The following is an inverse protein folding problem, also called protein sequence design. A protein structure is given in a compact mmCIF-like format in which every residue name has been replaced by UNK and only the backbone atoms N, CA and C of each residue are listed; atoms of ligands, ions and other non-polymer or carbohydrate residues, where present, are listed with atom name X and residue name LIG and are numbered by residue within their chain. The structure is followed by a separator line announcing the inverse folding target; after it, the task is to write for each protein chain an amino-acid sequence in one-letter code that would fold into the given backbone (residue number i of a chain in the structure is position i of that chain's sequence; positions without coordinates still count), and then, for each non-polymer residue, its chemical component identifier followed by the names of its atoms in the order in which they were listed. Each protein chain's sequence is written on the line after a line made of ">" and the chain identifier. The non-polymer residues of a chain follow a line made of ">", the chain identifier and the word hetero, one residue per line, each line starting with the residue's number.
data_IF_256954587092
#
_entry.id   IF_256954587092
#
_cell.length_a   1.000
_cell.length_b   1.000
_cell.length_c   1.000
_cell.angle_alpha   90.00
_cell.angle_beta   90.00
_cell.angle_gamma   90.00
#
_symmetry.space_group_name_H-M   'P 1'
#
loop_
_entity.id
_entity.type
_entity.pdbx_description
1 polymer ?
#
# COMPACT_ATOMS: atom_id res chain seq x y z
N UNK A 1 3.01 -31.86 -28.17
CA UNK A 1 3.14 -30.44 -27.77
C UNK A 1 1.95 -29.61 -28.10
N UNK A 2 0.72 -30.02 -27.93
CA UNK A 2 -0.09 -29.42 -27.38
C UNK A 2 -0.22 -29.81 -25.65
N UNK A 3 -0.24 -30.34 -24.98
CA UNK A 3 -0.14 -30.37 -23.47
C UNK A 3 0.54 -29.65 -22.59
N UNK A 4 1.84 -29.22 -23.25
CA UNK A 4 2.90 -28.31 -22.68
C UNK A 4 2.56 -26.90 -23.01
N UNK A 5 1.29 -26.80 -24.42
CA UNK A 5 1.19 -25.32 -24.52
C UNK A 5 -0.36 -25.05 -24.17
N UNK A 6 -0.91 -26.20 -23.37
CA UNK A 6 -2.55 -26.15 -23.00
C UNK A 6 -1.90 -25.79 -21.24
N UNK A 7 -0.92 -26.52 -21.06
CA UNK A 7 -0.37 -26.11 -19.19
C UNK A 7 0.13 -25.01 -18.79
N UNK A 8 0.94 -24.52 -20.30
CA UNK A 8 1.29 -22.77 -19.91
C UNK A 8 0.14 -22.01 -20.25
N UNK A 9 -0.93 -22.27 -20.96
CA UNK A 9 -1.64 -21.27 -20.85
C UNK A 9 -2.81 -21.54 -19.44
N UNK A 10 -2.80 -22.47 -18.81
CA UNK A 10 -3.31 -22.37 -17.77
C UNK A 10 -2.70 -22.36 -16.69
N UNK A 11 -1.38 -22.28 -16.27
CA UNK A 11 -0.21 -21.08 -15.45
C UNK A 11 -0.54 -19.82 -15.75
N UNK A 12 -0.78 -19.50 -17.04
CA UNK A 12 -0.99 -18.29 -17.54
C UNK A 12 -2.49 -17.73 -16.79
N UNK A 13 -3.60 -18.14 -17.05
CA UNK A 13 -4.78 -17.47 -16.64
C UNK A 13 -5.04 -17.61 -14.82
N UNK A 14 -4.40 -18.64 -14.32
CA UNK A 14 -3.84 -18.30 -13.01
C UNK A 14 -3.19 -17.85 -12.16
N UNK A 15 -1.90 -17.22 -13.12
CA UNK A 15 -1.14 -15.90 -12.59
C UNK A 15 -1.96 -14.54 -12.67
N UNK A 16 -2.66 -14.68 -14.10
CA UNK A 16 -3.72 -13.28 -14.18
C UNK A 16 -4.67 -13.32 -13.00
N UNK A 17 -5.41 -14.08 -13.04
CA UNK A 17 -6.23 -14.19 -11.56
C UNK A 17 -5.49 -14.03 -9.89
N UNK A 18 -4.52 -14.33 -9.96
CA UNK A 18 -4.10 -13.93 -8.85
C UNK A 18 -3.40 -12.64 -8.57
N UNK A 19 -3.39 -11.95 -9.76
CA UNK A 19 -2.43 -10.78 -9.73
C UNK A 19 -4.19 -9.60 -9.28
N UNK A 20 -4.93 -10.19 -10.34
CA UNK A 20 -5.89 -9.35 -10.18
C UNK A 20 -6.39 -9.46 -8.82
N UNK A 21 -6.45 -11.00 -7.92
CA UNK A 21 -6.91 -10.88 -6.51
C UNK A 21 -5.78 -9.70 -5.71
N UNK A 22 -5.00 -9.57 -5.67
CA UNK A 22 -3.82 -8.92 -5.08
C UNK A 22 -3.79 -7.37 -5.58
N UNK A 23 -4.25 -6.93 -6.58
CA UNK A 23 -4.91 -5.84 -6.87
C UNK A 23 -6.06 -5.22 -6.21
N UNK A 24 -6.94 -6.34 -5.97
CA UNK A 24 -8.45 -6.00 -4.77
C UNK A 24 -7.95 -5.99 -3.41
N UNK A 25 -7.33 -7.28 -2.89
CA UNK A 25 -6.64 -6.77 -2.03
C UNK A 25 -6.13 -5.55 -1.39
N UNK A 26 -4.95 -5.06 -2.43
CA UNK A 26 -4.78 -3.54 -2.15
C UNK A 26 -5.66 -2.56 -1.82
N UNK A 27 -6.59 -2.82 -2.97
CA UNK A 27 -7.96 -1.64 -2.38
C UNK A 27 -8.95 -2.19 -1.58
N UNK A 28 -8.69 -3.62 -1.31
CA UNK A 28 -9.12 -3.60 0.27
C UNK A 28 -8.92 -3.02 1.62
N UNK A 29 -7.31 -3.62 1.49
CA UNK A 29 -6.42 -2.56 2.80
C UNK A 29 -6.95 -1.33 2.62
N UNK A 30 -6.68 -0.24 1.61
CA UNK A 30 -7.55 1.40 1.75
C UNK A 30 -8.53 1.35 3.01
N UNK A 31 -9.62 0.36 2.06
CA UNK A 31 -11.10 0.58 2.94
C UNK A 31 -11.04 0.27 4.35
N UNK A 32 -10.23 -0.94 4.51
CA UNK A 32 -10.14 -0.66 5.62
C UNK A 32 -9.20 0.15 6.82
N UNK A 33 -7.77 0.83 6.10
CA UNK A 33 -7.65 1.83 6.83
C UNK A 33 -8.22 3.07 7.08
N UNK A 34 -9.46 3.10 6.01
CA UNK A 34 -10.03 4.68 6.03
C UNK A 34 -11.00 4.35 7.44
N UNK A 35 -12.04 2.75 7.70
CA UNK A 35 -12.90 2.76 8.35
C UNK A 35 -11.76 2.84 9.80
N UNK A 36 -10.66 2.35 9.45
CA UNK A 36 -10.27 2.26 11.11
C UNK A 36 -10.00 4.06 11.29
N UNK A 37 -9.49 4.88 10.40
CA UNK A 37 -9.09 5.75 10.92
C UNK A 37 -10.80 6.85 11.21
N UNK A 38 -11.67 6.76 10.63
CA UNK A 38 -12.92 7.20 11.11
C UNK A 38 -13.31 6.33 12.39
N UNK A 39 -13.21 5.18 12.32
CA UNK A 39 -13.54 4.88 13.97
C UNK A 39 -12.60 5.30 15.00
N UNK A 40 -11.48 5.34 15.24
CA UNK A 40 -10.71 6.43 15.93
C UNK A 40 -10.62 7.86 16.19
N UNK A 41 -11.74 8.75 15.29
CA UNK A 41 -11.79 10.27 14.80
C UNK A 41 -12.94 10.14 15.94
N UNK A 42 -14.44 9.25 15.55
CA UNK A 42 -14.90 8.86 16.48
C UNK A 42 -14.81 8.57 17.63
N UNK A 43 -14.40 7.93 18.26
CA UNK A 43 -13.74 7.22 19.48
C UNK A 43 -12.86 8.51 20.09
N UNK A 44 -12.32 9.39 19.40
CA UNK A 44 -11.81 10.36 20.04
C UNK A 44 -12.28 11.39 20.14
N UNK A 45 -13.37 11.95 19.95
CA UNK A 45 -14.82 12.64 19.52
C UNK A 45 -15.43 12.51 20.63
N UNK A 46 -16.22 11.38 20.68
CA UNK A 46 -17.00 10.52 21.47
C UNK A 46 -16.87 11.07 23.00
N UNK A 47 -15.25 10.29 23.51
CA UNK A 47 -14.64 10.94 24.57
C UNK A 47 -14.16 12.29 24.97
N UNK A 48 -14.40 13.07 24.71
CA UNK A 48 -14.25 14.37 25.02
C UNK A 48 -14.71 15.15 26.48
N UNK A 49 -13.40 15.75 26.72
CA UNK A 49 -13.26 16.19 28.30
C UNK A 49 -14.76 16.93 28.63
N UNK A 50 -15.26 16.20 29.78
CA UNK A 50 -16.74 17.06 29.51
C UNK A 50 -17.83 16.16 29.99
N UNK A 51 -17.52 14.80 29.19
CA UNK A 51 -18.85 13.37 29.36
C UNK A 51 -18.21 12.31 30.80
N UNK A 52 -16.95 12.09 30.82
CA UNK A 52 -16.76 11.24 32.00
C UNK A 52 -15.53 11.81 32.88
N UNK A 53 -15.89 11.30 34.03
CA UNK A 53 -15.22 11.67 34.83
C UNK A 53 -13.54 10.74 35.03
N UNK A 54 -13.46 10.13 33.96
CA UNK A 54 -12.52 8.63 34.48
C UNK A 54 -11.46 9.46 33.92
N UNK A 55 -10.15 8.92 33.93
CA UNK A 55 -8.88 8.57 33.57
C UNK A 55 -8.55 8.27 32.28
N UNK A 56 -9.28 8.61 31.06
CA UNK A 56 -9.25 8.15 29.47
C UNK A 56 -7.61 8.14 29.30
N UNK A 57 -7.48 7.08 28.86
CA UNK A 57 -5.85 5.86 28.26
C UNK A 57 -5.77 6.81 26.67
N UNK A 58 -5.74 8.31 26.44
CA UNK A 58 -5.95 9.04 25.57
C UNK A 58 -4.69 9.09 24.62
N UNK A 59 -3.58 8.92 25.10
CA UNK A 59 -2.66 8.34 24.72
C UNK A 59 -2.73 7.15 23.97
N UNK A 60 -2.98 6.27 24.12
CA UNK A 60 -3.02 5.09 23.29
C UNK A 60 -4.06 4.75 22.10
N UNK A 61 -4.96 6.18 22.17
CA UNK A 61 -6.22 6.18 21.40
C UNK A 61 -5.20 7.18 19.93
N UNK A 62 -4.58 7.69 20.54
CA UNK A 62 -4.03 8.77 19.26
C UNK A 62 -2.53 7.51 19.01
N UNK A 63 -2.13 6.76 19.46
CA UNK A 63 -1.13 6.02 18.91
C UNK A 63 -2.11 5.13 18.03
N UNK A 64 -2.84 4.88 17.94
CA UNK A 64 -4.01 4.32 16.91
C UNK A 64 -4.19 4.38 15.41
N UNK A 65 -3.66 6.09 15.19
CA UNK A 65 -3.10 6.90 13.80
C UNK A 65 -2.06 5.91 13.15
N UNK A 66 -0.82 6.38 13.64
CA UNK A 66 0.15 6.25 13.07
C UNK A 66 0.28 4.27 13.17
N UNK A 67 -0.65 3.28 13.79
CA UNK A 67 -0.34 2.27 13.95
C UNK A 67 -1.51 1.92 12.49
N UNK A 68 -2.39 2.48 12.52
CA UNK A 68 -2.96 2.30 11.18
C UNK A 68 -2.41 2.44 10.14
N UNK A 69 -1.53 3.59 9.56
CA UNK A 69 -0.80 3.97 8.62
C UNK A 69 0.31 2.98 8.41
N UNK A 70 1.10 2.37 9.70
CA UNK A 70 2.08 1.03 9.52
C UNK A 70 1.23 0.04 8.91
N UNK A 71 -0.21 -0.48 9.17
CA UNK A 71 -0.75 -1.63 9.10
C UNK A 71 -0.84 -0.97 7.58
N UNK A 72 -1.47 -0.36 7.01
CA UNK A 72 -1.48 0.27 5.55
C UNK A 72 -0.36 -0.09 4.67
N UNK A 73 1.11 0.75 4.75
CA UNK A 73 1.66 0.39 4.91
C UNK A 73 2.47 -1.27 4.55
N UNK A 74 2.81 -1.98 5.45
CA UNK A 74 2.55 -3.05 5.45
C UNK A 74 1.74 -3.69 4.44
N UNK A 75 0.63 -4.20 4.37
CA UNK A 75 -0.25 -4.42 3.63
C UNK A 75 0.15 -4.14 2.20
N UNK A 76 0.34 -2.85 1.84
CA UNK A 76 0.66 -2.36 0.37
C UNK A 76 2.04 -3.07 -0.05
N UNK A 77 3.16 -3.01 1.09
CA UNK A 77 3.96 -3.82 0.59
C UNK A 77 4.12 -5.28 0.64
N UNK A 78 3.45 -5.60 0.98
CA UNK A 78 2.99 -7.10 0.67
C UNK A 78 2.22 -6.97 -0.73
N UNK A 79 1.32 -6.50 -0.73
CA UNK A 79 0.78 -6.61 -2.25
C UNK A 79 1.77 -6.27 -3.78
N UNK A 80 2.66 -5.40 -3.27
CA UNK A 80 3.42 -4.67 -4.39
C UNK A 80 4.63 -5.72 -4.78
N UNK A 81 4.72 -6.78 -3.80
CA UNK A 81 6.19 -8.05 -4.02
C UNK A 81 5.32 -8.49 -4.42
N UNK A 82 3.98 -9.14 -4.14
CA UNK A 82 3.48 -10.28 -4.78
C UNK A 82 3.17 -10.13 -5.85
N UNK A 83 2.51 -8.88 -6.20
CA UNK A 83 1.97 -8.38 -7.85
C UNK A 83 3.48 -8.39 -8.36
N UNK A 84 4.91 -7.66 -8.48
CA UNK A 84 5.94 -7.92 -9.20
C UNK A 84 6.65 -9.53 -8.89
N UNK A 85 6.26 -10.44 -8.53
CA UNK A 85 6.95 -11.38 -8.68
C UNK A 85 6.08 -12.07 -9.89
N UNK A 86 4.66 -12.11 -9.65
CA UNK A 86 3.57 -12.82 -10.26
C UNK A 86 3.42 -12.21 -12.25
N UNK A 87 4.08 -10.41 -11.81
CA UNK A 87 4.56 -10.17 -12.98
C UNK A 87 5.76 -10.59 -13.69
N UNK A 88 6.83 -10.70 -13.12
CA UNK A 88 8.16 -11.38 -13.54
C UNK A 88 8.05 -12.74 -14.39
N UNK A 89 6.94 -13.99 -13.21
CA UNK A 89 6.60 -14.99 -14.09
C UNK A 89 5.81 -14.72 -15.35
N UNK A 90 5.23 -14.00 -15.49
CA UNK A 90 3.89 -13.63 -16.08
C UNK A 90 5.12 -13.35 -17.66
N UNK A 91 6.22 -12.21 -17.68
CA UNK A 91 6.63 -12.18 -18.46
C UNK A 91 7.92 -13.22 -19.22
N UNK A 92 7.99 -14.58 -18.04
CA UNK A 92 8.53 -15.66 -18.54
C UNK A 92 7.96 -16.53 -19.61
N UNK A 93 6.77 -16.44 -19.17
CA UNK A 93 5.47 -17.45 -19.58
C UNK A 93 5.05 -16.73 -21.17
N UNK A 94 4.69 -15.52 -21.01
CA UNK A 94 4.64 -14.77 -22.22
C UNK A 94 6.02 -14.80 -23.64
N UNK A 95 7.12 -15.31 -23.16
CA UNK A 95 8.50 -15.28 -23.77
C UNK A 95 8.24 -16.70 -23.74
N UNK A 96 7.91 -17.86 -23.36
CA UNK A 96 8.11 -19.40 -23.16
C UNK A 96 7.20 -19.63 -24.49
N UNK A 97 7.78 -20.01 -25.67
CA UNK A 97 6.50 -20.19 -26.94
C UNK A 97 6.23 -19.28 -27.85
N UNK A 98 7.14 -17.84 -27.45
CA UNK A 98 7.17 -16.72 -28.21
C UNK A 98 8.56 -16.37 -29.20
N UNK A 99 9.51 -17.30 -29.31
CA UNK A 99 10.73 -17.44 -29.96
C UNK A 99 10.61 -16.77 -31.38
N UNK A 100 9.38 -16.54 -31.91
CA UNK A 100 9.68 -15.96 -33.06
C UNK A 100 8.77 -14.40 -33.58
N UNK A 101 8.45 -13.99 -32.24
CA UNK A 101 7.59 -12.43 -32.19
C UNK A 101 6.95 -12.69 -32.45
N UNK A 102 6.24 -13.22 -32.72
CA UNK A 102 4.38 -13.25 -33.56
C UNK A 102 3.98 -12.77 -33.11
N UNK A 103 3.80 -12.44 -31.59
CA UNK A 103 2.57 -12.47 -30.93
C UNK A 103 3.23 -10.76 -29.73
N UNK A 104 2.95 -9.56 -29.16
CA UNK A 104 3.49 -9.22 -28.64
C UNK A 104 3.38 -9.22 -27.52
N UNK A 105 4.43 -9.00 -26.48
CA UNK A 105 4.29 -9.55 -24.72
C UNK A 105 3.95 -8.31 -24.11
N UNK A 106 2.50 -8.50 -23.38
CA UNK A 106 2.03 -7.08 -22.78
C UNK A 106 2.84 -6.61 -21.81
N UNK A 107 3.38 -7.78 -20.69
CA UNK A 107 4.61 -8.01 -19.51
C UNK A 107 5.54 -7.12 -19.86
N UNK A 108 6.43 -7.94 -21.23
CA UNK A 108 7.42 -7.55 -21.31
C UNK A 108 7.98 -6.33 -22.44
N UNK A 109 6.86 -5.81 -22.94
CA UNK A 109 6.85 -4.87 -23.73
C UNK A 109 6.82 -3.44 -22.59
N UNK A 110 7.56 -2.76 -22.90
CA UNK A 110 7.79 -1.35 -21.97
C UNK A 110 6.95 -0.32 -21.61
N UNK A 111 6.56 -0.25 -22.99
CA UNK A 111 5.14 0.90 -23.53
C UNK A 111 4.43 0.32 -22.46
N UNK A 112 3.93 -1.05 -22.68
CA UNK A 112 2.58 -1.06 -21.69
C UNK A 112 2.82 -1.03 -20.14
N UNK A 113 4.09 -1.78 -19.63
CA UNK A 113 4.16 -2.73 -18.41
C UNK A 113 4.94 -0.83 -17.78
N UNK A 114 4.88 -0.05 -18.30
CA UNK A 114 5.60 1.28 -17.67
C UNK A 114 4.38 2.14 -17.46
N UNK A 115 3.12 2.45 -18.33
CA UNK A 115 1.96 2.70 -18.09
C UNK A 115 1.45 2.25 -16.94
N UNK A 116 1.55 1.16 -17.28
CA UNK A 116 0.67 0.20 -16.07
C UNK A 116 1.40 0.32 -14.67
N UNK A 117 2.90 0.37 -14.47
CA UNK A 117 3.21 1.04 -13.17
C UNK A 117 2.81 2.11 -13.02
N UNK A 118 3.10 3.20 -13.52
CA UNK A 118 2.25 4.86 -13.49
C UNK A 118 1.33 4.85 -12.95
N UNK A 119 -0.11 3.98 -13.45
CA UNK A 119 -1.44 4.30 -13.06
C UNK A 119 -0.80 3.12 -11.53
N UNK A 120 -0.46 2.43 -10.92
CA UNK A 120 -0.14 1.63 -9.72
C UNK A 120 -0.03 3.07 -8.62
N UNK A 121 1.47 3.81 -9.09
CA UNK A 121 2.09 4.73 -8.59
C UNK A 121 0.80 5.77 -7.81
N UNK A 122 -0.38 5.99 -8.68
CA UNK A 122 -1.48 6.97 -8.19
C UNK A 122 -2.21 6.32 -6.97
N UNK A 123 -2.29 5.07 -6.78
CA UNK A 123 -2.91 4.72 -5.57
C UNK A 123 -1.93 4.22 -4.90
N UNK A 124 -0.16 4.54 -4.91
CA UNK A 124 0.04 4.48 -3.69
C UNK A 124 0.46 5.95 -3.22
N UNK A 125 0.44 7.12 -4.05
CA UNK A 125 0.42 8.44 -3.60
C UNK A 125 -1.09 8.64 -2.61
N UNK A 126 -2.02 8.02 -3.49
CA UNK A 126 -3.15 8.43 -2.76
C UNK A 126 -3.21 7.59 -1.33
N UNK A 127 -2.14 6.70 -1.36
CA UNK A 127 -2.84 5.60 0.24
C UNK A 127 -1.73 6.77 1.05
N UNK A 128 -0.68 7.04 0.21
CA UNK A 128 0.75 8.33 1.33
C UNK A 128 -0.22 9.60 1.67
N UNK A 129 -1.31 9.67 1.11
CA UNK A 129 -1.82 11.53 1.50
C UNK A 129 -2.94 11.31 1.97
N UNK A 130 -3.66 9.84 1.86
CA UNK A 130 -4.64 9.72 2.92
C UNK A 130 -3.91 9.13 4.32
N UNK A 131 -2.82 8.28 4.85
CA UNK A 131 -2.14 8.73 5.27
C UNK A 131 -1.51 9.87 6.36
N UNK A 132 -1.23 10.79 6.00
CA UNK A 132 -0.64 12.15 5.90
C UNK A 132 -2.00 12.81 6.79
N UNK A 133 -2.98 12.84 5.53
CA UNK A 133 -4.02 13.39 6.08
C UNK A 133 -4.89 12.93 7.48
N UNK A 134 -4.98 11.79 7.20
CA UNK A 134 -5.29 10.71 8.96
C UNK A 134 -4.34 10.78 9.88
N UNK A 135 -3.08 10.79 9.96
CA UNK A 135 -2.86 11.35 10.69
C UNK A 135 -2.51 13.07 11.54
N UNK A 136 -2.46 13.86 10.65
CA UNK A 136 -2.53 15.07 11.08
C UNK A 136 -3.93 15.88 11.70
N UNK A 137 -4.95 15.24 10.73
CA UNK A 137 -6.47 14.69 11.70
C UNK A 137 -6.50 14.30 13.58
N UNK A 138 -5.69 13.14 12.93
CA UNK A 138 -5.84 12.69 14.36
C UNK A 138 -4.82 13.60 15.52
N UNK A 139 -3.60 13.31 15.08
CA UNK A 139 -2.84 14.39 16.20
C UNK A 139 -3.75 16.11 16.23
N UNK A 140 -4.34 16.57 15.06
CA UNK A 140 -4.76 18.40 15.62
C UNK A 140 -5.90 17.85 16.40
N UNK A 141 -6.69 17.11 16.28
CA UNK A 141 -7.97 16.63 16.85
C UNK A 141 -7.42 16.63 18.26
N UNK A 142 -6.62 15.93 18.92
CA UNK A 142 -5.89 15.13 20.04
C UNK A 142 -5.52 16.30 20.72
N UNK A 143 -4.52 17.20 20.40
CA UNK A 143 -4.15 18.14 20.78
C UNK A 143 -5.25 19.33 20.97
N UNK A 144 -6.04 19.30 20.06
CA UNK A 144 -7.18 20.97 20.98
C UNK A 144 -8.50 20.26 21.63
N UNK A 145 -8.68 18.99 21.73
CA UNK A 145 -9.62 18.66 22.91
C UNK A 145 -8.96 18.21 23.91
N UNK A 146 -7.58 17.92 24.16
CA UNK A 146 -7.25 17.09 25.07
C UNK A 146 -5.55 18.12 25.84
N UNK A 147 -5.93 19.38 25.46
CA UNK A 147 -4.78 20.05 25.65
C UNK A 147 -3.69 20.07 27.16
N UNK A 148 -4.49 19.43 28.41
CA UNK A 148 -4.26 19.05 29.83
C UNK A 148 -3.37 18.27 29.99
N UNK A 149 -4.40 17.17 29.07
CA UNK A 149 -3.19 15.84 29.09
C UNK A 149 -1.93 15.48 28.59
N UNK A 150 -1.80 16.65 27.21
CA UNK A 150 -0.58 16.29 26.48
C UNK A 150 0.66 17.39 27.04
N UNK A 151 -0.06 18.07 28.13
CA UNK A 151 1.11 18.79 28.22
C UNK A 151 1.68 17.92 29.43
N UNK A 152 1.32 16.97 29.93
CA UNK A 152 1.99 16.29 31.23
C UNK A 152 2.40 15.08 30.56
N UNK A 153 2.79 14.80 29.34
CA UNK A 153 3.10 13.44 28.76
C UNK A 153 3.14 13.57 27.00
N UNK A 154 3.88 14.76 26.81
CA UNK A 154 4.08 15.52 25.80
C UNK A 154 5.24 14.14 24.30
N UNK A 155 5.37 13.12 25.42
CA UNK A 155 6.43 12.33 24.86
C UNK A 155 5.54 11.19 23.66
N UNK A 156 4.01 10.96 24.02
CA UNK A 156 2.99 10.67 23.58
C UNK A 156 3.29 11.11 21.79
N UNK A 157 2.92 12.43 21.68
CA UNK A 157 2.68 13.60 20.54
C UNK A 157 3.99 12.67 19.73
N UNK A 158 5.08 13.04 20.15
CA UNK A 158 6.26 13.26 19.04
C UNK A 158 6.45 11.24 19.04
N UNK A 159 6.43 10.56 19.88
CA UNK A 159 6.27 8.66 19.15
C UNK A 159 5.34 8.95 18.15
N UNK A 160 4.32 8.95 18.49
CA UNK A 160 3.10 9.24 17.01
C UNK A 160 3.35 9.92 15.96
N UNK A 161 4.15 11.12 16.06
CA UNK A 161 4.58 11.95 15.06
C UNK A 161 5.77 10.99 14.23
N UNK A 162 6.71 10.28 15.30
CA UNK A 162 7.83 9.61 14.60
C UNK A 162 7.29 8.61 13.36
N UNK A 163 6.10 7.77 14.16
CA UNK A 163 5.87 6.43 13.39
C UNK A 163 5.46 7.03 12.40
N UNK A 164 4.19 8.01 12.44
CA UNK A 164 3.53 8.82 11.73
C UNK A 164 4.20 8.69 10.52
N UNK A 165 5.45 9.55 10.79
CA UNK A 165 6.18 10.26 9.55
C UNK A 165 7.07 8.90 8.85
N UNK A 166 7.61 7.91 9.57
CA UNK A 166 8.55 6.65 9.06
C UNK A 166 7.30 5.56 7.95
N UNK A 167 5.85 5.80 8.80
CA UNK A 167 4.99 4.88 7.93
C UNK A 167 4.71 5.80 6.28
N UNK A 168 5.14 7.08 6.81
CA UNK A 168 4.41 7.75 5.36
C UNK A 168 6.05 7.64 4.63
N UNK A 169 7.27 7.73 4.81
CA UNK A 169 8.31 7.25 4.11
C UNK A 169 8.41 5.78 3.89
N UNK A 170 7.87 4.88 4.33
CA UNK A 170 7.74 3.84 3.86
C UNK A 170 6.75 3.43 2.71
N UNK A 171 5.32 4.21 3.13
CA UNK A 171 4.41 4.23 1.52
C UNK A 171 5.39 4.41 0.46
N UNK A 172 5.93 6.02 0.61
CA UNK A 172 6.89 6.81 -0.38
C UNK A 172 7.82 6.08 -0.99
N UNK A 173 8.19 5.13 -0.17
CA UNK A 173 9.42 4.16 -0.83
C UNK A 173 8.81 2.80 -1.61
N UNK A 174 7.25 2.65 -1.18
CA UNK A 174 6.87 1.04 -2.20
C UNK A 174 6.95 0.77 -3.24
N UNK A 175 6.73 2.73 -4.09
CA UNK A 175 7.02 3.03 -5.71
C UNK A 175 7.88 2.64 -6.03
N UNK A 176 9.33 2.63 -5.28
CA UNK A 176 10.72 2.50 -6.03
C UNK A 176 10.70 1.04 -6.07
N UNK A 177 9.97 -0.16 -5.56
CA UNK A 177 10.23 -1.17 -5.40
C UNK A 177 9.55 -2.20 -6.66
N UNK A 178 8.73 -1.20 -7.63
CA UNK A 178 8.17 -1.54 -9.25
C UNK A 178 8.64 -2.36 -9.89
N UNK A 179 7.98 -3.35 -10.18
CA UNK A 179 8.37 -4.14 -11.57
C UNK A 179 9.29 -3.16 -12.51
N UNK A 180 10.29 -3.48 -12.99
CA UNK A 180 11.07 -2.79 -13.98
C UNK A 180 11.18 -4.24 -15.22
N UNK A 181 10.68 -3.56 -16.07
CA UNK A 181 11.18 -4.98 -17.50
C UNK A 181 12.45 -4.76 -17.62
N UNK A 182 13.24 -6.10 -17.24
CA UNK A 182 14.67 -6.29 -17.87
C UNK A 182 14.55 -5.56 -19.35
N UNK A 183 15.50 -4.27 -19.80
CA UNK A 183 15.19 -4.44 -20.72
C UNK A 183 15.75 -5.06 -22.18
N UNK A 184 15.23 -5.45 -22.96
CA UNK A 184 16.44 -6.37 -24.06
C UNK A 184 17.51 -5.00 -24.32
N UNK A 185 18.50 -5.91 -23.90
CA UNK A 185 19.94 -5.27 -24.22
C UNK A 185 19.81 -5.40 -25.58
N UNK A 186 19.79 -3.52 -26.12
CA UNK A 186 19.94 -3.73 -27.65
C UNK A 186 21.69 -3.24 -27.48
N UNK A 187 21.96 -3.96 -27.90
CA UNK A 187 23.62 -3.94 -28.09
C UNK A 187 24.49 -5.20 -28.10
N UNK A 188 25.14 -5.91 -28.85
CA UNK A 188 25.46 -5.70 -30.31
C UNK A 188 26.12 -7.05 -30.80
N UNK A 189 26.09 -6.97 -32.39
CA UNK A 189 26.96 -7.77 -33.25
C UNK A 189 26.66 -9.35 -33.69
#
# INVERSE_FOLDING_TARGET
>A
MPEAQVTANYRFVGAYQEVNTRIAQRQQALTIYVSMILSLLAALVALKPGTAGATLPIQWLVLGFPVASTFLALMSYKAEMAITNLRRFLCALERLGNENGNVPSYNANPTWSINANRARHMQDYAAALLALAGNAVGLLAAVKIYPTQFSENPSAIWIAGVVALASLVFLLWIPKLSFIPADDDPQGA
#
